data_IF_034548729131
#
_entry.id   IF_034548729131
#
_cell.length_a   1.000
_cell.length_b   1.000
_cell.length_c   1.000
_cell.angle_alpha   90.00
_cell.angle_beta   90.00
_cell.angle_gamma   90.00
#
_symmetry.space_group_name_H-M   'P 1'
#
loop_
_entity.id
_entity.type
_entity.pdbx_description
1 polymer ?
#
# COMPACT_ATOMS: atom_id res chain seq x y z
N UNK A 1 3.55 -6.16 18.82
CA UNK A 1 4.17 -5.25 18.28
C UNK A 1 3.10 -4.82 17.49
N UNK A 2 3.53 -3.11 17.61
CA UNK A 2 2.56 -2.38 16.88
C UNK A 2 3.16 -1.92 16.16
N UNK A 3 2.36 -0.73 15.40
CA UNK A 3 3.31 0.15 13.97
C UNK A 3 3.92 -0.59 12.99
N UNK A 4 3.67 -2.09 12.84
CA UNK A 4 4.42 -2.68 11.59
C UNK A 4 3.54 -1.88 10.36
N UNK A 5 5.01 -1.81 9.56
CA UNK A 5 4.53 -0.88 7.85
C UNK A 5 6.17 -1.78 7.23
N UNK A 6 5.55 -2.51 6.26
CA UNK A 6 6.48 -3.25 5.19
C UNK A 6 6.45 -2.12 3.85
N UNK A 7 7.99 -1.69 3.70
CA UNK A 7 7.86 -1.02 2.16
C UNK A 7 8.96 -1.93 0.96
N UNK A 8 7.63 -1.89 0.17
CA UNK A 8 8.14 -2.91 -1.18
C UNK A 8 8.44 -1.98 -2.62
N UNK A 9 8.72 -2.96 -3.30
CA UNK A 9 8.53 -2.45 -4.82
C UNK A 9 8.39 -3.50 -5.65
N UNK A 10 8.48 -3.46 -6.85
CA UNK A 10 8.61 -4.30 -8.01
C UNK A 10 6.76 -4.95 -8.44
N UNK A 11 6.44 -4.36 -8.53
CA UNK A 11 4.94 -4.66 -8.43
C UNK A 11 4.14 -3.99 -9.42
N UNK A 12 4.69 -2.81 -10.19
CA UNK A 12 4.49 -1.90 -11.74
C UNK A 12 2.92 -1.42 -11.12
N UNK A 13 2.84 -0.90 -9.56
CA UNK A 13 1.61 -0.59 -9.10
C UNK A 13 2.03 -0.11 -8.32
N UNK A 14 1.85 1.23 -7.93
CA UNK A 14 2.61 1.20 -6.51
C UNK A 14 0.84 1.79 -5.75
N UNK A 15 0.69 1.38 -4.52
CA UNK A 15 -0.26 1.24 -3.25
C UNK A 15 0.00 1.65 -2.30
N UNK A 16 -1.13 1.67 -1.02
CA UNK A 16 -1.14 1.32 -0.10
C UNK A 16 -1.78 0.11 0.57
N UNK A 17 -1.64 -0.40 1.41
CA UNK A 17 -2.32 -1.63 1.87
C UNK A 17 -2.47 -1.49 3.40
N UNK A 18 -3.70 -2.37 3.91
CA UNK A 18 -3.61 -2.36 5.21
C UNK A 18 -3.86 -4.04 5.35
N UNK A 19 -3.57 -4.25 6.50
CA UNK A 19 -3.99 -6.00 7.00
C UNK A 19 -4.65 -6.51 7.85
N UNK A 20 -5.86 -6.53 8.28
CA UNK A 20 -6.66 -6.44 9.61
C UNK A 20 -6.93 -8.14 9.92
N UNK A 21 -7.20 -8.63 11.11
CA UNK A 21 -7.58 -9.83 11.24
C UNK A 21 -9.16 -9.61 12.06
N UNK A 22 -10.28 -10.47 11.95
CA UNK A 22 -11.51 -10.54 12.56
C UNK A 22 -11.56 -10.52 14.04
N UNK A 23 -11.14 -11.02 14.52
CA UNK A 23 -11.34 -11.73 15.84
C UNK A 23 -10.12 -10.91 17.14
N UNK A 24 -9.31 -9.99 15.76
CA UNK A 24 -8.35 -8.78 17.18
C UNK A 24 -8.21 -7.93 16.32
N UNK A 25 -8.80 -6.74 17.00
CA UNK A 25 -9.18 -5.57 16.36
C UNK A 25 -7.41 -4.42 16.49
N UNK A 26 -6.76 -4.82 17.79
CA UNK A 26 -5.60 -4.19 17.65
C UNK A 26 -4.48 -5.21 16.32
N UNK A 27 -4.36 -5.74 15.90
CA UNK A 27 -3.80 -6.15 14.67
C UNK A 27 -4.25 -5.54 13.45
N UNK A 28 -3.00 -4.66 13.04
CA UNK A 28 -2.94 -3.98 11.75
C UNK A 28 -1.43 -4.19 11.60
N UNK A 29 -1.55 -4.40 10.12
CA UNK A 29 -0.04 -4.22 9.31
C UNK A 29 -0.07 -3.43 8.04
N UNK A 30 0.70 -2.17 7.82
CA UNK A 30 0.50 -1.75 6.52
C UNK A 30 1.46 -2.29 5.62
N UNK A 31 1.43 -1.43 4.64
CA UNK A 31 2.39 -2.22 3.05
C UNK A 31 2.09 -0.60 2.52
N UNK A 32 3.55 -0.07 2.03
CA UNK A 32 3.44 0.93 1.05
C UNK A 32 4.27 0.38 -0.09
N UNK A 33 3.51 0.34 -0.99
CA UNK A 33 4.45 -0.27 -2.33
C UNK A 33 5.02 0.87 -3.16
N UNK A 34 5.68 1.21 -4.22
CA UNK A 34 6.33 2.06 -4.77
C UNK A 34 6.87 1.78 -5.81
N UNK A 35 6.11 1.78 -6.84
CA UNK A 35 6.93 1.30 -8.00
C UNK A 35 5.94 1.19 -9.75
N UNK A 36 6.39 1.62 -10.84
CA UNK A 36 7.59 1.82 -10.81
C UNK A 36 7.92 3.09 -10.94
N UNK A 37 9.78 3.85 -11.00
CA UNK A 37 9.88 5.04 -11.13
C UNK A 37 10.07 4.99 -12.32
N UNK A 38 10.40 3.97 -13.02
CA UNK A 38 10.68 3.81 -14.90
C UNK A 38 10.08 2.55 -14.94
N UNK A 39 8.92 2.36 -15.82
CA UNK A 39 8.49 1.76 -16.97
C UNK A 39 8.68 1.19 -18.08
N UNK A 40 9.75 0.18 -18.86
CA UNK A 40 9.66 0.17 -20.08
C UNK A 40 8.10 -0.42 -20.64
N UNK A 41 8.61 0.21 -21.83
CA UNK A 41 6.78 -0.32 -22.94
C UNK A 41 7.17 -1.48 -22.72
N UNK A 42 7.98 -2.40 -23.01
CA UNK A 42 7.91 -3.59 -22.75
C UNK A 42 7.01 -4.30 -21.86
N UNK A 43 7.13 -3.82 -21.05
CA UNK A 43 6.01 -4.16 -19.50
C UNK A 43 4.81 -3.68 -19.27
N UNK A 44 3.73 -4.19 -19.09
CA UNK A 44 2.54 -3.56 -18.46
C UNK A 44 2.25 -3.16 -17.45
N UNK A 45 1.71 -1.87 -17.41
CA UNK A 45 1.27 -1.28 -16.14
C UNK A 45 0.48 -1.98 -15.23
N UNK A 46 0.54 -2.47 -14.13
CA UNK A 46 -0.47 -3.61 -12.79
C UNK A 46 -1.51 -2.76 -12.84
N UNK A 47 -2.74 -3.13 -13.14
CA UNK A 47 -4.25 -2.66 -12.86
C UNK A 47 -4.80 -2.97 -11.61
N UNK A 48 -5.29 -1.70 -11.29
CA UNK A 48 -6.21 -2.06 -10.07
C UNK A 48 -6.89 -2.97 -9.60
N UNK A 49 -8.01 -3.85 -10.46
CA UNK A 49 -8.40 -4.81 -10.57
C UNK A 49 -7.04 -6.47 -10.11
N UNK A 50 -6.41 -6.24 -10.64
CA UNK A 50 -5.13 -6.83 -9.68
C UNK A 50 -4.95 -7.23 -8.26
N UNK A 51 -5.01 -5.88 -7.82
CA UNK A 51 -4.71 -6.10 -5.99
C UNK A 51 -6.35 -5.94 -5.52
N UNK A 52 -7.14 -5.73 -5.91
CA UNK A 52 -8.70 -5.25 -5.41
C UNK A 52 -9.06 -6.80 -4.95
N UNK A 53 -9.22 -7.22 -3.96
CA UNK A 53 -9.95 -8.73 -3.29
C UNK A 53 -10.75 -8.14 -2.42
N UNK A 54 -11.98 -8.59 -2.51
CA UNK A 54 -12.75 -8.67 -1.11
C UNK A 54 -13.28 -9.67 -0.62
N UNK A 55 -11.87 -10.74 -0.87
CA UNK A 55 -12.10 -11.89 0.11
C UNK A 55 -10.91 -11.71 1.24
N UNK A 56 -11.31 -12.60 2.05
CA UNK A 56 -10.20 -12.82 2.97
C UNK A 56 -8.91 -13.16 2.67
N UNK A 57 -7.64 -12.83 2.83
CA UNK A 57 -6.50 -13.12 2.13
C UNK A 57 -6.29 -14.78 2.73
N UNK A 58 -6.20 -15.16 3.93
CA UNK A 58 -5.95 -16.32 5.12
C UNK A 58 -7.28 -16.56 5.91
N UNK A 59 -7.65 -17.33 5.92
CA UNK A 59 -8.54 -17.92 6.66
C UNK A 59 -8.56 -19.10 7.52
N UNK A 60 -8.29 -19.04 9.32
CA UNK A 60 -7.45 -19.88 10.14
C UNK A 60 -8.87 -19.99 11.33
N UNK A 61 -8.29 -20.96 12.18
CA UNK A 61 -9.20 -21.68 12.92
C UNK A 61 -9.55 -20.57 13.64
N UNK A 62 -9.19 -19.78 14.17
CA UNK A 62 -9.03 -17.97 15.28
C UNK A 62 -9.55 -16.96 14.47
N UNK A 63 -9.80 -17.09 13.76
CA UNK A 63 -10.27 -15.77 12.27
C UNK A 63 -9.23 -15.59 11.04
N UNK A 64 -10.23 -14.68 10.85
CA UNK A 64 -9.52 -14.23 9.08
C UNK A 64 -8.86 -13.04 9.01
N UNK A 65 -7.71 -13.13 7.96
CA UNK A 65 -7.00 -11.92 7.24
C UNK A 65 -7.50 -11.52 6.67
N UNK A 66 -7.24 -10.11 6.60
CA UNK A 66 -8.36 -9.37 6.00
C UNK A 66 -7.57 -8.17 4.61
N UNK A 67 -6.89 -8.33 4.14
CA UNK A 67 -6.47 -7.37 2.78
C UNK A 67 -7.28 -6.01 2.36
N UNK A 68 -6.97 -4.96 2.45
CA UNK A 68 -7.59 -3.53 1.91
C UNK A 68 -6.60 -2.36 1.19
N UNK A 69 -7.18 -1.99 0.36
CA UNK A 69 -6.58 -1.21 -0.34
C UNK A 69 -6.57 -0.02 0.35
N UNK A 70 -5.76 0.79 0.62
CA UNK A 70 -6.05 2.24 1.32
C UNK A 70 -5.73 3.27 0.49
N UNK A 71 -5.01 2.97 -0.36
CA UNK A 71 -5.45 4.38 -1.72
C UNK A 71 -5.57 3.63 -2.78
N UNK A 72 -5.78 4.51 -3.77
CA UNK A 72 -5.70 3.94 -5.15
C UNK A 72 -4.44 3.16 -5.97
N UNK A 73 -4.59 2.71 -6.75
CA UNK A 73 -3.22 2.36 -7.33
C UNK A 73 -2.93 3.40 -8.46
N UNK A 74 -1.16 3.64 -8.46
CA UNK A 74 -0.99 4.24 -9.43
C UNK A 74 0.21 3.63 -10.22
N UNK A 75 -0.44 3.81 -11.17
CA UNK A 75 0.43 2.89 -12.90
C UNK A 75 1.09 3.14 -13.57
N UNK A 76 1.22 4.85 -13.47
CA UNK A 76 2.10 5.55 -13.83
C UNK A 76 3.62 5.59 -13.70
N UNK A 77 4.66 6.05 -14.25
CA UNK A 77 6.19 6.55 -13.54
C UNK A 77 5.83 7.22 -12.45
N UNK A 78 6.11 6.73 -10.99
CA UNK A 78 6.27 7.86 -10.07
C UNK A 78 7.49 6.79 -8.73
N UNK A 79 6.82 7.83 -8.11
CA UNK A 79 8.18 7.45 -6.37
C UNK A 79 7.11 7.64 -5.70
N UNK A 80 7.20 7.08 -4.13
CA UNK A 80 6.44 7.50 -3.05
C UNK A 80 7.84 8.23 -2.23
N UNK A 81 7.02 9.33 -1.48
CA UNK A 81 7.94 9.77 -0.20
C UNK A 81 7.40 9.80 0.54
N UNK A 82 7.97 9.37 1.80
CA UNK A 82 7.52 8.89 2.81
C UNK A 82 7.87 9.58 3.99
N UNK A 83 7.04 10.42 4.91
CA UNK A 83 7.30 11.38 5.77
C UNK A 83 6.80 10.37 7.29
N UNK A 84 8.14 10.39 7.92
CA UNK A 84 7.38 9.56 9.12
C UNK A 84 7.39 10.52 10.37
N UNK A 85 6.27 10.38 11.19
CA UNK A 85 6.02 11.73 11.96
C UNK A 85 6.18 10.67 13.77
N UNK A 86 5.49 11.65 14.42
CA UNK A 86 5.71 11.02 15.65
C UNK A 86 4.15 10.60 15.95
N UNK A 87 3.09 10.78 15.40
CA UNK A 87 2.10 10.13 15.78
C UNK A 87 1.37 9.28 14.29
N UNK A 88 1.77 9.65 13.36
CA UNK A 88 1.46 9.22 11.53
C UNK A 88 2.76 9.09 10.88
N UNK A 89 2.58 8.56 9.64
CA UNK A 89 3.11 8.00 8.24
C UNK A 89 2.61 8.88 7.38
N UNK A 90 3.28 10.09 6.52
CA UNK A 90 2.51 10.05 5.70
C UNK A 90 3.28 9.77 4.22
N UNK A 91 2.23 9.33 3.41
CA UNK A 91 2.86 8.35 2.35
C UNK A 91 2.22 9.24 0.66
N UNK A 92 3.02 10.13 0.27
CA UNK A 92 3.10 11.22 -1.08
C UNK A 92 3.72 10.22 -2.08
N UNK A 93 3.07 10.07 -2.94
CA UNK A 93 3.20 9.35 -4.10
C UNK A 93 3.26 10.46 -5.17
N UNK A 94 4.12 10.70 -6.01
CA UNK A 94 4.60 11.78 -6.82
C UNK A 94 4.99 11.63 -8.70
N UNK A 95 3.87 11.94 -9.70
CA UNK A 95 5.01 11.27 -10.65
C UNK A 95 6.31 11.59 -11.16
N UNK A 96 6.85 11.33 -12.28
CA UNK A 96 7.48 11.53 -13.12
C UNK A 96 8.36 12.83 -13.08
N UNK A 97 7.47 13.80 -13.09
CA UNK A 97 7.96 15.23 -12.97
C UNK A 97 7.78 16.02 -11.39
N UNK A 98 7.53 15.40 -10.45
CA UNK A 98 7.48 15.59 -9.23
C UNK A 98 5.77 16.18 -8.67
N UNK A 99 5.10 15.86 -10.00
CA UNK A 99 3.41 16.67 -8.97
C UNK A 99 3.01 15.32 -8.25
N UNK A 100 2.64 15.60 -7.09
CA UNK A 100 1.72 14.89 -6.03
C UNK A 100 0.30 14.19 -6.68
N UNK A 101 0.51 12.91 -6.72
CA UNK A 101 -0.88 11.93 -7.25
C UNK A 101 -1.49 12.05 -6.28
N UNK A 102 -1.06 11.39 -4.84
CA UNK A 102 -2.10 11.15 -4.10
C UNK A 102 -1.36 11.61 -2.81
N UNK A 103 -1.94 11.44 -1.32
CA UNK A 103 -1.37 11.47 0.09
C UNK A 103 -2.02 10.89 0.63
N UNK A 104 -1.66 10.01 1.53
CA UNK A 104 -2.39 8.86 2.05
C UNK A 104 -1.49 9.29 3.70
N UNK A 105 -2.56 9.20 5.00
CA UNK A 105 -2.03 9.18 6.36
C UNK A 105 -2.26 7.97 6.85
N UNK A 106 -1.15 7.03 7.18
CA UNK A 106 -1.36 6.23 8.22
C UNK A 106 -0.99 6.12 9.72
N UNK A 107 -2.47 6.23 10.85
CA UNK A 107 -1.83 6.69 11.84
C UNK A 107 -1.24 5.44 12.65
N UNK A 108 -0.87 5.80 13.38
CA UNK A 108 0.20 5.41 14.13
C UNK A 108 -0.70 4.93 15.97
N UNK A 109 -0.37 3.71 16.33
CA UNK A 109 -0.99 3.91 17.86
C UNK A 109 -0.25 3.51 18.74
#
# INVERSE_FOLDING_TARGET
>A
IKNVVFVSGDVHGSLTARLTHSEDPDFEVHTIVSSPLCNSKLLPYAKASTFMRDQPLVRTATGDYRHELTSTVVSEDNFAHVVVEADQILVNYHDRNGKKLQSIAIKLR
#
